data_IF_349666752137
#
_entry.id   IF_349666752137
#
_cell.length_a   1.000
_cell.length_b   1.000
_cell.length_c   1.000
_cell.angle_alpha   90.00
_cell.angle_beta   90.00
_cell.angle_gamma   90.00
#
_symmetry.space_group_name_H-M   'P 1'
#
loop_
_entity.id
_entity.type
_entity.pdbx_description
1 polymer ?
#
# COMPACT_ATOMS: atom_id res chain seq x y z
N UNK A 1 -13.34 26.98 -60.89
CA UNK A 1 -13.94 25.69 -60.49
C UNK A 1 -13.27 25.35 -59.23
N UNK A 2 -13.89 25.54 -57.95
CA UNK A 2 -13.96 24.87 -56.58
C UNK A 2 -13.05 24.09 -56.67
N UNK A 3 -12.24 23.47 -54.84
CA UNK A 3 -12.48 24.05 -54.02
C UNK A 3 -11.08 23.97 -52.75
N UNK A 4 -11.02 25.06 -52.13
CA UNK A 4 -9.55 25.28 -50.83
C UNK A 4 -10.08 23.61 -50.01
N UNK A 5 -8.74 23.68 -49.76
CA UNK A 5 -8.45 22.27 -48.28
C UNK A 5 -7.82 23.15 -47.23
N UNK A 6 -9.03 23.57 -46.09
CA UNK A 6 -9.16 23.86 -45.06
C UNK A 6 -7.56 23.82 -44.13
N UNK A 7 -7.18 23.82 -44.05
CA UNK A 7 -5.92 23.80 -42.56
C UNK A 7 -7.09 23.55 -41.50
N UNK A 8 -6.33 22.37 -40.04
CA UNK A 8 -5.71 22.63 -39.53
C UNK A 8 -5.49 20.99 -38.56
N UNK A 9 -4.65 20.52 -38.26
CA UNK A 9 -4.42 20.08 -36.78
C UNK A 9 -4.88 18.84 -36.35
N UNK A 10 -3.87 18.31 -35.99
CA UNK A 10 -4.64 17.03 -34.37
C UNK A 10 -3.02 15.67 -34.74
N UNK A 11 -2.10 16.39 -34.19
CA UNK A 11 -1.62 15.60 -33.41
C UNK A 11 -1.37 14.29 -33.28
N UNK A 12 -0.12 13.55 -34.17
CA UNK A 12 0.42 12.17 -33.56
C UNK A 12 1.67 12.31 -34.67
N UNK A 13 2.81 12.73 -34.57
CA UNK A 13 4.16 12.23 -35.25
C UNK A 13 4.61 11.20 -34.61
N UNK A 14 4.46 9.93 -34.27
CA UNK A 14 5.57 8.68 -33.84
C UNK A 14 6.63 9.06 -35.05
N UNK A 15 7.95 8.21 -34.77
CA UNK A 15 9.33 7.87 -35.53
C UNK A 15 10.10 8.84 -35.37
N UNK A 16 11.10 7.85 -34.65
CA UNK A 16 12.50 7.90 -34.83
C UNK A 16 13.39 8.88 -35.35
N UNK A 17 14.54 9.65 -34.80
CA UNK A 17 15.52 9.99 -35.47
C UNK A 17 16.54 9.87 -33.99
N UNK A 18 17.59 9.65 -34.22
CA UNK A 18 18.67 9.06 -35.12
C UNK A 18 20.02 9.22 -34.19
N UNK A 19 20.29 7.47 -33.93
CA UNK A 19 21.76 7.50 -33.15
C UNK A 19 22.49 7.78 -34.05
N UNK A 20 23.38 8.78 -33.94
CA UNK A 20 24.92 8.80 -34.83
C UNK A 20 25.09 10.50 -34.26
N UNK A 21 26.12 10.50 -33.05
CA UNK A 21 26.61 12.33 -33.53
C UNK A 21 27.23 12.47 -32.04
N UNK A 22 29.27 12.37 -32.84
CA UNK A 22 30.22 12.84 -31.91
C UNK A 22 30.71 12.40 -31.05
N UNK A 23 31.42 11.37 -31.21
CA UNK A 23 32.84 11.28 -30.64
C UNK A 23 33.93 12.01 -31.31
N UNK A 24 34.35 13.21 -30.78
CA UNK A 24 35.65 13.71 -30.59
C UNK A 24 35.76 15.34 -29.33
N UNK A 25 36.96 14.89 -28.92
CA UNK A 25 37.24 15.55 -28.12
C UNK A 25 36.72 16.50 -26.98
N UNK A 26 37.03 16.08 -25.81
CA UNK A 26 36.36 16.98 -24.63
C UNK A 26 36.19 16.41 -23.63
N UNK A 27 36.91 15.93 -22.43
CA UNK A 27 36.53 16.04 -21.14
C UNK A 27 35.20 15.17 -20.76
N UNK A 28 35.21 13.89 -20.76
CA UNK A 28 33.61 13.48 -20.07
C UNK A 28 33.54 13.46 -19.27
N UNK A 29 32.38 14.86 -19.41
CA UNK A 29 31.53 14.75 -17.45
C UNK A 29 30.60 13.41 -18.00
N UNK A 30 31.18 12.56 -16.83
CA UNK A 30 29.99 11.17 -16.89
C UNK A 30 28.92 12.15 -15.80
N UNK A 31 28.04 12.59 -16.24
CA UNK A 31 27.31 13.29 -15.22
C UNK A 31 26.82 11.38 -14.75
N UNK A 32 27.16 10.77 -13.46
CA UNK A 32 26.12 10.50 -13.08
C UNK A 32 25.07 10.20 -13.01
N UNK A 33 23.57 9.15 -13.53
CA UNK A 33 22.30 9.17 -13.51
C UNK A 33 22.45 8.89 -12.12
N UNK A 34 22.26 10.00 -10.97
CA UNK A 34 21.72 9.33 -9.90
C UNK A 34 19.97 8.74 -9.51
N UNK A 35 19.86 7.70 -9.82
CA UNK A 35 18.53 7.18 -10.02
C UNK A 35 18.19 7.40 -8.40
N UNK A 36 17.44 8.56 -8.16
CA UNK A 36 16.43 8.76 -7.16
C UNK A 36 15.43 7.63 -6.76
N UNK A 37 16.15 6.69 -5.69
CA UNK A 37 15.38 5.88 -5.39
C UNK A 37 13.89 5.89 -4.97
N UNK A 38 12.90 5.52 -6.08
CA UNK A 38 11.58 5.09 -6.38
C UNK A 38 11.51 4.59 -5.53
N UNK A 39 10.25 5.32 -4.15
CA UNK A 39 9.89 4.14 -3.04
C UNK A 39 9.53 2.76 -3.59
N UNK A 40 9.88 1.95 -3.88
CA UNK A 40 9.00 0.64 -4.24
C UNK A 40 7.56 0.41 -3.57
N UNK A 41 6.63 0.47 -4.83
CA UNK A 41 5.46 0.17 -4.26
C UNK A 41 5.40 -1.10 -4.16
N UNK A 42 5.80 -1.39 -2.84
CA UNK A 42 5.42 -3.14 -2.13
C UNK A 42 3.55 -2.81 -2.01
N UNK A 43 2.94 -3.47 -2.92
CA UNK A 43 1.32 -4.13 -3.09
C UNK A 43 1.48 -4.76 -1.67
N UNK A 44 0.90 -4.70 -0.47
CA UNK A 44 0.49 -5.79 0.50
C UNK A 44 -0.81 -6.02 0.32
N UNK A 45 -0.91 -7.68 -0.10
CA UNK A 45 -2.11 -8.24 -0.41
C UNK A 45 -1.99 -8.90 1.27
N UNK A 46 -2.88 -8.32 1.88
CA UNK A 46 -3.03 -8.59 3.53
C UNK A 46 -3.92 -9.94 3.83
N UNK A 47 -3.56 -11.17 4.33
CA UNK A 47 -4.12 -11.96 5.01
C UNK A 47 -5.00 -11.55 6.25
N UNK A 48 -5.97 -12.29 6.09
CA UNK A 48 -6.67 -12.39 7.32
C UNK A 48 -7.51 -13.90 7.82
N UNK A 49 -7.60 -13.87 9.10
CA UNK A 49 -8.38 -14.91 9.87
C UNK A 49 -8.87 -14.65 11.10
N UNK A 50 -10.16 -14.85 10.91
CA UNK A 50 -11.01 -14.88 11.34
C UNK A 50 -11.64 -15.75 11.91
N UNK A 51 -12.00 -15.74 13.37
CA UNK A 51 -12.50 -16.93 14.14
C UNK A 51 -13.92 -16.91 13.95
N UNK A 52 -14.63 -16.05 13.78
CA UNK A 52 -16.03 -15.62 13.99
C UNK A 52 -16.71 -15.49 12.03
N UNK A 53 -18.09 -15.89 11.81
CA UNK A 53 -18.59 -15.42 11.06
C UNK A 53 -19.03 -13.85 10.82
N UNK A 54 -19.70 -13.52 12.21
CA UNK A 54 -20.45 -12.27 11.98
C UNK A 54 -19.32 -10.52 11.98
N UNK A 55 -17.75 -11.34 12.38
CA UNK A 55 -17.25 -10.04 12.49
C UNK A 55 -16.42 -10.26 11.60
N UNK A 56 -16.41 -9.13 10.55
CA UNK A 56 -15.52 -9.11 9.07
C UNK A 56 -14.22 -7.89 8.86
N UNK A 57 -13.16 -8.50 8.47
CA UNK A 57 -12.52 -6.87 7.92
C UNK A 57 -13.03 -6.60 6.21
N UNK A 58 -13.39 -5.29 6.40
CA UNK A 58 -13.69 -4.60 5.50
C UNK A 58 -12.92 -4.13 4.43
N UNK A 59 -12.01 -3.36 5.36
CA UNK A 59 -10.84 -3.35 4.51
C UNK A 59 -9.80 -2.56 5.53
N UNK A 60 -8.24 -2.82 4.73
CA UNK A 60 -7.33 -2.39 5.52
C UNK A 60 -6.31 -1.75 4.50
N UNK A 61 -5.80 -0.45 5.03
CA UNK A 61 -4.96 0.20 4.38
C UNK A 61 -3.46 0.72 5.44
N UNK A 62 -2.20 0.34 4.23
CA UNK A 62 -1.39 0.41 5.53
C UNK A 62 0.16 1.80 4.89
N UNK A 63 0.33 2.51 5.13
CA UNK A 63 1.06 4.09 5.29
C UNK A 63 2.22 3.98 6.13
N UNK A 64 3.37 3.75 4.53
CA UNK A 64 4.81 3.68 5.07
C UNK A 64 5.06 4.93 5.48
N UNK A 65 5.90 5.17 6.54
CA UNK A 65 6.11 6.89 6.57
C UNK A 65 7.87 7.01 6.71
N UNK A 66 8.59 6.21 7.66
CA UNK A 66 9.42 6.20 7.81
C UNK A 66 10.24 4.39 8.16
N UNK A 67 11.60 4.38 7.88
CA UNK A 67 11.77 2.96 8.02
C UNK A 67 11.76 2.45 9.36
N UNK A 68 11.68 3.46 10.01
CA UNK A 68 10.85 2.95 11.57
C UNK A 68 9.56 3.37 11.54
N UNK A 69 8.85 3.54 11.58
CA UNK A 69 7.52 3.91 11.42
C UNK A 69 6.25 3.23 10.28
N UNK A 70 5.77 2.59 10.30
CA UNK A 70 4.18 2.94 9.98
C UNK A 70 2.58 2.43 10.38
N UNK A 71 1.73 2.84 9.78
CA UNK A 71 0.53 2.86 10.28
C UNK A 71 -0.23 2.07 9.57
N UNK A 72 -1.28 0.91 10.38
CA UNK A 72 -1.87 0.25 9.55
C UNK A 72 -3.23 0.75 9.80
N UNK A 73 -4.27 0.75 8.99
CA UNK A 73 -5.69 1.51 9.06
C UNK A 73 -6.86 0.15 8.44
N UNK A 74 -7.60 -0.08 9.58
CA UNK A 74 -8.61 -0.96 9.36
C UNK A 74 -9.96 -0.95 9.17
N UNK A 75 -10.67 -1.27 9.14
CA UNK A 75 -12.07 -1.43 9.35
C UNK A 75 -12.85 -2.69 9.12
N UNK A 76 -13.42 -3.01 10.88
CA UNK A 76 -14.41 -3.97 10.98
C UNK A 76 -15.71 -3.83 11.08
N UNK A 77 -16.03 -4.74 10.49
CA UNK A 77 -17.68 -4.94 10.38
C UNK A 77 -18.32 -5.78 11.00
N UNK A 78 -18.97 -5.57 11.52
CA UNK A 78 -20.36 -6.16 12.06
C UNK A 78 -21.25 -6.55 11.61
N UNK A 79 -21.83 -8.39 10.46
CA UNK A 79 -22.81 -8.08 9.73
C UNK A 79 -23.88 -8.92 10.65
N UNK A 80 -24.01 -8.80 11.84
CA UNK A 80 -25.15 -9.25 13.10
C UNK A 80 -25.61 -7.98 12.84
N UNK A 81 -26.99 -7.48 12.65
CA UNK A 81 -27.65 -6.35 12.81
C UNK A 81 -28.69 -6.31 14.05
N UNK A 82 -28.26 -6.99 14.96
CA UNK A 82 -28.81 -7.68 16.23
C UNK A 82 -28.48 -7.80 17.83
N UNK A 83 -27.04 -8.16 17.68
CA UNK A 83 -26.07 -7.89 18.58
C UNK A 83 -24.79 -7.17 17.98
N UNK A 84 -24.39 -6.51 19.43
CA UNK A 84 -22.78 -5.80 19.13
C UNK A 84 -22.08 -7.31 19.54
N UNK A 85 -20.97 -7.09 18.81
CA UNK A 85 -19.69 -8.20 19.15
C UNK A 85 -18.49 -7.28 19.29
N UNK A 86 -17.42 -8.09 20.34
CA UNK A 86 -16.61 -7.84 21.13
C UNK A 86 -15.27 -8.46 20.29
N UNK A 87 -14.16 -8.23 20.19
CA UNK A 87 -12.99 -9.00 19.96
C UNK A 87 -11.58 -8.23 19.89
N UNK A 88 -10.69 -9.14 19.88
CA UNK A 88 -9.54 -8.62 20.12
C UNK A 88 -8.86 -8.60 18.98
N UNK A 89 -8.56 -7.46 18.12
CA UNK A 89 -7.99 -7.49 16.99
C UNK A 89 -5.92 -7.34 16.52
N UNK A 90 -5.88 -8.11 16.13
CA UNK A 90 -4.18 -7.86 16.44
C UNK A 90 -3.51 -7.67 14.95
N UNK A 91 -2.81 -7.35 14.68
CA UNK A 91 -2.18 -6.69 13.65
C UNK A 91 -0.51 -7.02 13.42
N UNK A 92 -0.03 -8.02 12.80
CA UNK A 92 1.31 -8.18 12.63
C UNK A 92 1.93 -7.65 11.21
N UNK A 93 3.25 -7.32 11.52
CA UNK A 93 3.93 -6.74 10.46
C UNK A 93 4.67 -7.83 9.98
N UNK A 94 5.15 -8.63 8.91
CA UNK A 94 5.70 -9.82 8.39
C UNK A 94 6.64 -9.03 8.04
N UNK A 95 7.93 -9.99 7.65
CA UNK A 95 9.36 -9.59 7.29
C UNK A 95 9.02 -10.28 6.08
N UNK A 96 10.26 -10.23 4.74
CA UNK A 96 10.14 -11.08 3.63
C UNK A 96 10.15 -12.52 3.66
N UNK A 97 10.98 -12.70 5.20
CA UNK A 97 11.20 -14.18 5.19
C UNK A 97 9.29 -14.60 6.15
N UNK A 98 8.62 -14.10 6.35
CA UNK A 98 7.49 -14.33 7.16
C UNK A 98 7.60 -14.33 8.21
N UNK A 99 8.84 -14.02 8.92
CA UNK A 99 8.14 -13.91 11.15
C UNK A 99 7.82 -12.36 11.02
N UNK A 100 7.16 -12.54 11.85
CA UNK A 100 6.32 -11.35 12.77
C UNK A 100 7.72 -10.52 12.88
N UNK A 101 7.78 -9.43 12.67
CA UNK A 101 8.98 -7.94 12.71
C UNK A 101 8.32 -7.12 13.76
N UNK A 102 6.77 -7.07 13.99
CA UNK A 102 5.93 -6.46 15.04
C UNK A 102 4.69 -6.88 15.22
N UNK A 103 3.88 -6.53 16.48
CA UNK A 103 2.69 -6.94 16.74
C UNK A 103 1.61 -5.80 17.50
N UNK A 104 0.79 -5.44 17.05
CA UNK A 104 0.00 -4.34 18.14
C UNK A 104 -1.49 -5.40 18.05
N UNK A 105 -1.70 -5.22 19.58
CA UNK A 105 -3.42 -5.67 18.82
C UNK A 105 -4.04 -5.03 20.18
N UNK A 106 -5.20 -4.62 19.61
CA UNK A 106 -6.38 -3.56 20.28
C UNK A 106 -7.97 -4.52 20.41
N UNK A 107 -8.37 -4.22 21.28
CA UNK A 107 -10.25 -4.21 21.58
C UNK A 107 -10.92 -3.68 20.54
N UNK A 108 -11.86 -3.81 20.21
CA UNK A 108 -12.86 -3.16 19.21
C UNK A 108 -14.48 -4.44 19.78
N UNK A 109 -14.95 -3.24 20.04
CA UNK A 109 -16.18 -3.03 20.10
C UNK A 109 -16.97 -2.43 19.05
N UNK A 110 -17.89 -3.75 17.76
CA UNK A 110 -18.72 -3.27 16.87
C UNK A 110 -19.72 -3.64 17.16
N UNK A 111 -20.40 -2.26 16.93
CA UNK A 111 -22.12 -2.23 16.99
C UNK A 111 -22.77 -3.10 16.44
N UNK A 112 -24.01 -4.01 16.55
CA UNK A 112 -24.83 -4.61 15.08
C UNK A 112 -24.56 -3.46 13.84
N UNK A 113 -24.71 -4.34 12.96
CA UNK A 113 -24.97 -3.97 11.31
C UNK A 113 -23.84 -2.89 11.10
N UNK A 114 -22.90 -2.27 12.22
CA UNK A 114 -21.96 -1.09 11.96
C UNK A 114 -20.51 -1.46 11.51
N UNK A 115 -19.95 0.00 11.77
CA UNK A 115 -18.10 -0.68 11.26
C UNK A 115 -17.74 0.10 12.36
N UNK A 116 -16.26 -0.41 12.48
CA UNK A 116 -15.24 0.05 13.47
C UNK A 116 -14.02 0.24 12.88
N UNK A 117 -13.29 2.06 12.83
CA UNK A 117 -12.22 2.18 12.03
C UNK A 117 -11.13 1.91 13.44
N UNK A 118 -10.32 1.24 12.95
CA UNK A 118 -8.85 1.09 13.62
C UNK A 118 -7.96 1.67 13.32
N UNK A 119 -6.90 1.94 14.04
CA UNK A 119 -5.73 2.48 14.01
C UNK A 119 -4.22 1.92 14.35
N UNK A 120 -3.63 1.51 13.73
CA UNK A 120 -2.31 0.81 14.27
C UNK A 120 -1.14 1.41 14.34
N UNK A 121 -0.73 2.23 14.86
CA UNK A 121 0.39 3.08 14.57
C UNK A 121 2.01 2.31 14.95
N UNK A 122 2.65 1.90 14.29
CA UNK A 122 4.04 0.77 14.71
C UNK A 122 5.25 1.84 14.46
N UNK A 123 6.15 1.78 15.82
CA UNK A 123 7.12 3.11 16.16
C UNK A 123 8.23 2.01 16.45
N UNK A 124 9.35 1.76 15.62
CA UNK A 124 10.20 0.55 15.96
C UNK A 124 11.72 0.83 15.45
N UNK A 125 12.50 0.61 15.74
CA UNK A 125 14.22 0.44 14.65
C UNK A 125 13.59 -0.35 13.70
N UNK A 126 13.55 -0.40 11.94
CA UNK A 126 13.69 -1.26 11.46
C UNK A 126 12.17 -1.59 10.61
N UNK A 127 11.42 -1.00 11.32
CA UNK A 127 9.79 -1.77 11.54
C UNK A 127 9.47 -2.18 9.89
N UNK A 128 9.76 -1.23 9.34
CA UNK A 128 9.10 -0.96 7.30
C UNK A 128 10.02 -1.14 6.69
N UNK A 129 11.50 -1.61 7.41
CA UNK A 129 12.61 -1.78 6.27
C UNK A 129 12.51 -2.83 5.54
N UNK A 130 12.08 -4.22 5.70
CA UNK A 130 12.26 -5.47 5.47
C UNK A 130 10.28 -5.66 5.44
N UNK A 131 9.40 -4.70 5.50
CA UNK A 131 8.14 -5.03 5.54
C UNK A 131 7.65 -5.75 4.00
N UNK A 132 6.98 -6.97 3.62
CA UNK A 132 6.51 -7.33 2.93
C UNK A 132 4.94 -7.27 2.92
N UNK A 133 4.36 -7.61 4.23
CA UNK A 133 2.76 -7.53 4.53
C UNK A 133 2.27 -7.41 5.98
N UNK A 134 0.95 -6.67 5.78
CA UNK A 134 0.43 -7.50 6.77
C UNK A 134 -0.67 -8.77 7.54
N UNK A 135 -0.44 -9.50 8.19
CA UNK A 135 -1.33 -10.28 9.10
C UNK A 135 -2.57 -10.04 9.85
N UNK A 136 -3.83 -9.67 9.60
CA UNK A 136 -4.68 -9.57 10.97
C UNK A 136 -5.15 -10.72 11.42
N UNK A 137 -5.31 -10.72 12.40
CA UNK A 137 -6.00 -12.21 13.44
C UNK A 137 -6.68 -10.89 14.43
N UNK A 138 -8.04 -11.69 13.80
CA UNK A 138 -9.62 -11.43 14.73
C UNK A 138 -9.72 -12.54 15.99
N UNK A 139 -10.15 -12.65 16.95
CA UNK A 139 -10.50 -13.03 18.11
C UNK A 139 -11.95 -13.01 18.52
N UNK A 140 -12.63 -12.93 18.38
CA UNK A 140 -13.94 -12.56 18.86
C UNK A 140 -13.97 -13.54 20.38
N UNK A 141 -14.27 -11.97 21.43
CA UNK A 141 -14.78 -12.63 22.61
C UNK A 141 -16.19 -12.35 23.33
N UNK A 142 -16.74 -12.14 22.42
CA UNK A 142 -18.93 -12.16 22.83
C UNK A 142 -19.20 -11.61 21.34
#
# INVERSE_FOLDING_TARGET
>A
MDTPINRTTGRNALVVALIVGLVIGGTGVAAALSFTELNTEKISLFGAETASSDLNIKSQDTSVYSEDRMVVRLTAENTDTNNAHEANITVQVLDSSGNVASSISKDASVSSGSQQALTFDFNGQGVAQDYQRTYIIVDQTS
#
